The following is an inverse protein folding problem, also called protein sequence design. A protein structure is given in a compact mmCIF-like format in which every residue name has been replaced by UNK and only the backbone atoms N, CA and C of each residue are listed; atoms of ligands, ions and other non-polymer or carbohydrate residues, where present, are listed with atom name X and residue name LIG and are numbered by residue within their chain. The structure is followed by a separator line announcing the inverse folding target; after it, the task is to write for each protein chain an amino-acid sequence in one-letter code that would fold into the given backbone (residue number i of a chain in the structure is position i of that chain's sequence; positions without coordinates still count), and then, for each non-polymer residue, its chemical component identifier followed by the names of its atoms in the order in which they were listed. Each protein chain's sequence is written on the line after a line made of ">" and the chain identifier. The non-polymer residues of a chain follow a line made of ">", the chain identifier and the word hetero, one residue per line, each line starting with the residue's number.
data_IF_942281759807
#
_entry.id   IF_942281759807
#
_cell.length_a   1.000
_cell.length_b   1.000
_cell.length_c   1.000
_cell.angle_alpha   90.00
_cell.angle_beta   90.00
_cell.angle_gamma   90.00
#
_symmetry.space_group_name_H-M   'P 1'
#
loop_
_entity.id
_entity.type
_entity.pdbx_description
1 polymer ?
#
# COMPACT_ATOMS: atom_id res chain seq x y z
N UNK A 1 -14.19 24.84 15.02
CA UNK A 1 -12.69 24.65 15.12
C UNK A 1 -12.12 25.89 14.50
N UNK A 2 -11.61 27.32 15.01
CA UNK A 2 -10.45 28.55 14.31
C UNK A 2 -9.45 28.15 14.69
N UNK A 3 -8.38 28.29 13.48
CA UNK A 3 -7.00 28.58 14.51
C UNK A 3 -6.69 29.07 15.32
N UNK A 4 -5.98 29.59 16.06
CA UNK A 4 -5.58 29.86 17.13
C UNK A 4 -7.01 30.22 18.72
N UNK A 5 -7.81 29.10 18.47
CA UNK A 5 -8.67 28.77 19.47
C UNK A 5 -8.43 28.17 20.24
N UNK A 6 -8.63 28.03 21.43
CA UNK A 6 -8.43 26.83 22.39
C UNK A 6 -9.00 25.46 21.94
N UNK A 7 -9.75 25.29 21.42
CA UNK A 7 -9.82 24.23 20.21
C UNK A 7 -9.62 23.88 19.01
N UNK A 8 -8.40 24.52 18.81
CA UNK A 8 -7.34 23.92 17.91
C UNK A 8 -6.52 22.92 18.02
N UNK A 9 -6.15 22.38 16.98
CA UNK A 9 -5.38 21.16 17.49
C UNK A 9 -4.26 21.45 17.31
N UNK A 10 -4.07 22.73 17.03
CA UNK A 10 -2.09 23.14 16.58
C UNK A 10 -2.05 24.63 17.65
N UNK A 11 -1.28 24.34 18.63
CA UNK A 11 -1.05 25.23 19.19
C UNK A 11 -0.14 26.65 18.72
N UNK A 12 -0.86 27.82 18.95
CA UNK A 12 -0.30 29.36 18.27
C UNK A 12 0.50 29.83 19.51
N UNK A 13 1.47 31.25 18.79
CA UNK A 13 2.67 31.27 20.00
C UNK A 13 1.94 32.47 20.56
N UNK A 14 1.42 32.98 21.91
CA UNK A 14 1.14 33.86 22.53
C UNK A 14 0.69 34.72 22.25
N UNK A 15 1.89 35.66 21.19
CA UNK A 15 1.51 36.32 20.71
C UNK A 15 0.98 36.59 19.03
N UNK A 16 0.33 35.24 18.47
CA UNK A 16 -0.57 35.40 17.18
C UNK A 16 -1.66 36.20 17.74
N UNK A 17 -1.81 36.93 16.58
CA UNK A 17 -3.07 37.87 16.15
C UNK A 17 -3.98 37.28 16.08
N UNK A 18 -5.23 37.30 16.97
CA UNK A 18 -6.19 36.47 16.95
C UNK A 18 -7.66 36.88 15.99
N UNK A 19 -7.13 38.38 15.34
CA UNK A 19 -7.61 39.01 14.54
C UNK A 19 -7.31 39.51 13.23
N UNK A 20 -6.25 38.79 12.49
CA UNK A 20 -5.37 39.50 11.36
C UNK A 20 -5.41 38.74 10.39
N UNK A 21 -5.69 39.40 9.04
CA UNK A 21 -5.90 38.43 7.74
C UNK A 21 -4.56 37.99 7.71
N UNK A 22 -4.41 36.35 7.31
CA UNK A 22 -3.25 36.03 7.02
C UNK A 22 -3.11 35.87 5.30
N UNK A 23 -2.26 35.73 4.91
CA UNK A 23 -1.64 35.63 3.17
C UNK A 23 -0.79 34.32 3.44
N UNK A 24 -1.14 33.31 2.99
CA UNK A 24 -0.23 31.85 2.97
C UNK A 24 -0.12 32.15 1.98
N UNK A 25 1.87 31.77 0.85
CA UNK A 25 2.35 31.53 -0.56
C UNK A 25 2.56 30.18 -0.15
N UNK A 26 1.83 29.43 -0.97
CA UNK A 26 1.83 27.96 -0.66
C UNK A 26 2.51 27.67 -2.15
N UNK A 27 3.67 26.78 -2.25
CA UNK A 27 4.01 25.86 -3.58
C UNK A 27 4.14 24.48 -2.93
N UNK A 28 3.17 24.03 -4.35
CA UNK A 28 3.44 22.05 -3.91
C UNK A 28 4.21 21.68 -4.98
N UNK A 29 5.65 21.07 -4.43
CA UNK A 29 6.88 20.71 -4.90
C UNK A 29 6.68 19.15 -5.25
N UNK A 30 6.06 18.31 -4.66
CA UNK A 30 5.31 17.50 -5.18
C UNK A 30 4.53 17.14 -4.53
N UNK A 31 3.96 16.11 -5.22
CA UNK A 31 2.34 15.19 -4.71
C UNK A 31 2.17 13.73 -5.27
N UNK A 32 1.39 13.06 -4.53
CA UNK A 32 1.74 11.41 -5.22
C UNK A 32 -0.05 10.88 -4.79
N UNK A 33 -0.44 9.91 -5.15
CA UNK A 33 -2.02 9.57 -5.19
C UNK A 33 -1.25 8.38 -4.48
N UNK A 34 -2.24 8.58 -3.19
CA UNK A 34 -2.33 8.05 -2.20
C UNK A 34 -3.57 7.13 -1.48
N UNK A 35 -3.64 5.93 -1.77
CA UNK A 35 -5.08 5.12 -1.07
C UNK A 35 -5.02 4.98 0.06
N UNK A 36 -6.06 5.32 0.80
CA UNK A 36 -6.52 4.36 2.64
C UNK A 36 -6.98 3.19 1.71
N UNK A 37 -6.48 2.34 2.30
CA UNK A 37 -6.96 0.80 1.97
C UNK A 37 -7.76 0.35 2.78
N UNK A 38 -7.03 0.72 4.06
CA UNK A 38 -7.91 -0.29 5.61
C UNK A 38 -9.00 0.97 6.06
N UNK A 39 -8.78 2.31 6.01
CA UNK A 39 -10.00 3.14 5.97
C UNK A 39 -10.01 4.01 7.69
N UNK A 40 -8.56 3.13 8.06
CA UNK A 40 -7.95 3.57 9.48
C UNK A 40 -6.80 4.17 8.94
N UNK A 41 -5.93 4.30 7.94
CA UNK A 41 -4.77 4.65 7.63
C UNK A 41 -4.09 3.69 7.41
N UNK A 42 -3.85 2.67 8.57
CA UNK A 42 -3.44 1.22 8.77
C UNK A 42 -2.43 0.72 7.76
N UNK A 43 -3.33 0.70 6.51
CA UNK A 43 -2.74 -0.35 5.50
C UNK A 43 -2.84 1.35 4.01
N UNK A 44 -1.89 1.77 3.71
CA UNK A 44 -2.17 3.15 2.77
C UNK A 44 -1.40 2.33 1.65
N UNK A 45 -1.26 2.83 0.25
CA UNK A 45 -1.48 2.51 -1.04
C UNK A 45 -0.47 3.74 -1.86
N UNK A 46 0.84 4.03 -2.09
CA UNK A 46 1.50 5.00 -2.72
C UNK A 46 1.98 4.32 -4.04
N UNK A 47 0.64 5.37 -5.23
CA UNK A 47 1.03 4.91 -6.39
C UNK A 47 2.54 5.36 -6.96
N UNK A 48 3.39 4.33 -7.69
CA UNK A 48 4.86 4.69 -8.30
C UNK A 48 4.33 5.30 -9.95
N UNK A 49 4.05 4.14 -10.77
CA UNK A 49 3.49 3.98 -11.77
C UNK A 49 2.35 3.54 -12.07
N UNK A 50 1.27 4.46 -12.58
CA UNK A 50 -0.06 3.71 -12.91
C UNK A 50 0.33 2.17 -13.89
N UNK A 51 -0.72 1.86 -13.45
CA UNK A 51 -1.11 0.47 -14.49
C UNK A 51 -1.99 0.38 -15.09
N UNK A 52 -2.26 -0.81 -16.41
CA UNK A 52 -2.92 -0.80 -17.23
C UNK A 52 -4.54 -1.08 -17.07
N UNK A 53 -5.80 -0.59 -17.95
CA UNK A 53 -7.28 -1.05 -17.17
C UNK A 53 -7.59 -0.53 -15.99
N UNK A 54 -8.79 -1.30 -15.59
CA UNK A 54 -9.64 -0.79 -14.54
C UNK A 54 -10.16 -2.36 -13.88
N UNK A 55 -9.54 -3.26 -14.24
CA UNK A 55 -9.78 -4.54 -13.22
C UNK A 55 -8.58 -4.75 -12.39
N UNK A 56 -8.76 -4.95 -10.95
CA UNK A 56 -8.23 -5.53 -9.84
C UNK A 56 -7.98 -6.88 -9.60
N UNK A 57 -7.05 -7.69 -8.84
CA UNK A 57 -7.34 -9.20 -8.72
C UNK A 57 -8.14 -8.70 -7.52
N UNK A 58 -8.96 -9.94 -7.52
CA UNK A 58 -9.63 -10.37 -6.00
C UNK A 58 -9.59 -12.22 -5.96
N UNK A 59 -9.89 -12.65 -4.53
CA UNK A 59 -9.88 -13.83 -4.60
C UNK A 59 -10.92 -14.47 -5.51
N UNK A 60 -10.80 -15.68 -6.45
CA UNK A 60 -9.42 -16.27 -5.88
C UNK A 60 -8.67 -15.86 -7.72
N UNK A 61 -8.29 -15.35 -7.36
CA UNK A 61 -7.07 -14.53 -8.62
C UNK A 61 -5.86 -15.63 -8.53
N UNK A 62 -5.01 -15.74 -9.10
CA UNK A 62 -3.51 -16.13 -8.79
C UNK A 62 -2.71 -14.77 -9.49
N UNK A 63 -1.92 -14.18 -8.71
CA UNK A 63 -1.26 -13.24 -8.79
C UNK A 63 0.08 -13.54 -8.87
N UNK A 64 1.32 -12.90 -10.15
CA UNK A 64 2.76 -12.55 -10.24
C UNK A 64 2.97 -11.02 -10.28
N UNK A 65 4.20 -10.84 -8.60
CA UNK A 65 4.32 -9.61 -8.55
C UNK A 65 5.61 -9.25 -8.44
N UNK A 66 6.01 -8.77 -8.26
CA UNK A 66 7.96 -8.01 -7.52
C UNK A 66 7.37 -7.63 -6.54
N UNK A 67 7.80 -7.65 -5.34
CA UNK A 67 8.02 -7.41 -3.69
C UNK A 67 9.20 -7.56 -3.31
N UNK A 68 9.06 -6.13 -2.84
CA UNK A 68 10.82 -6.20 -1.83
C UNK A 68 9.99 -5.73 -0.50
N UNK A 69 10.43 -5.95 0.74
CA UNK A 69 10.05 -5.19 1.57
C UNK A 69 10.99 -4.80 2.63
N UNK A 70 10.92 -3.09 3.21
CA UNK A 70 11.88 -2.50 4.12
C UNK A 70 10.96 -2.33 5.63
N UNK A 71 11.69 -1.91 6.63
CA UNK A 71 10.86 -1.35 7.64
C UNK A 71 11.29 0.14 7.26
N UNK A 72 10.15 0.56 7.94
CA UNK A 72 9.92 2.08 8.32
C UNK A 72 11.26 3.04 8.22
N UNK A 73 12.09 1.98 8.85
CA UNK A 73 13.65 2.88 9.21
C UNK A 73 14.82 2.56 7.88
N UNK A 74 13.95 1.91 6.79
CA UNK A 74 14.71 1.41 5.45
C UNK A 74 16.17 0.47 5.83
N UNK A 75 15.56 -0.51 7.14
CA UNK A 75 16.17 -1.88 6.98
C UNK A 75 15.22 -3.10 6.20
N UNK A 76 16.50 -3.52 5.50
CA UNK A 76 15.80 -4.48 4.42
C UNK A 76 15.27 -5.85 4.92
N UNK A 77 13.88 -5.97 4.62
CA UNK A 77 13.48 -7.63 5.02
C UNK A 77 13.29 -8.55 4.35
N UNK A 78 12.70 -7.92 2.69
CA UNK A 78 12.77 -8.99 1.66
C UNK A 78 13.14 -8.27 0.09
N UNK A 79 14.08 -8.78 -0.67
CA UNK A 79 14.67 -8.58 -1.68
C UNK A 79 14.46 -9.10 -3.10
N UNK A 80 14.12 -8.36 -3.99
CA UNK A 80 13.44 -9.18 -5.35
C UNK A 80 14.61 -9.62 -6.51
N UNK A 81 15.67 -8.69 -6.03
CA UNK A 81 16.57 -8.57 -7.22
C UNK A 81 17.41 -9.59 -7.70
N UNK A 82 17.04 -10.81 -7.54
CA UNK A 82 17.91 -11.76 -8.06
C UNK A 82 17.14 -13.00 -8.70
N UNK A 83 15.94 -13.08 -8.44
CA UNK A 83 14.55 -13.84 -8.02
C UNK A 83 13.91 -13.97 -9.91
N UNK A 84 12.76 -14.80 -9.19
CA UNK A 84 11.44 -14.61 -9.98
C UNK A 84 10.37 -14.06 -9.44
N UNK A 85 9.51 -13.72 -9.86
CA UNK A 85 8.01 -12.95 -9.70
C UNK A 85 7.56 -14.31 -8.49
N UNK A 86 6.74 -13.44 -7.27
CA UNK A 86 6.83 -14.28 -6.54
C UNK A 86 4.73 -14.38 -6.83
N UNK A 87 4.88 -15.74 -7.06
CA UNK A 87 3.51 -16.28 -7.42
C UNK A 87 2.62 -16.75 -6.24
N UNK A 88 1.25 -16.36 -6.38
CA UNK A 88 0.26 -16.59 -5.32
C UNK A 88 -1.17 -16.63 -5.67
N UNK A 89 -2.05 -17.28 -4.97
CA UNK A 89 -3.22 -16.98 -4.89
C UNK A 89 -3.89 -15.75 -3.64
N UNK A 90 -4.62 -14.96 -4.03
CA UNK A 90 -5.59 -14.10 -3.47
C UNK A 90 -6.24 -14.78 -2.38
N UNK A 91 -6.39 -14.90 -0.72
CA UNK A 91 -6.98 -15.46 0.00
C UNK A 91 -6.49 -16.86 0.57
N UNK A 92 -5.55 -17.36 0.19
CA UNK A 92 -5.12 -18.24 0.59
C UNK A 92 -3.97 -18.67 1.59
N UNK A 93 -3.64 -16.76 2.44
CA UNK A 93 -3.09 -16.72 3.06
C UNK A 93 -1.19 -17.04 3.04
N UNK A 94 -0.67 -16.99 1.67
CA UNK A 94 0.57 -17.02 1.19
C UNK A 94 1.68 -15.71 1.59
N UNK A 95 0.94 -14.20 1.44
CA UNK A 95 1.15 -13.59 1.95
C UNK A 95 0.16 -13.09 3.03
N UNK A 96 0.70 -12.11 3.65
CA UNK A 96 -0.11 -10.69 4.70
C UNK A 96 -1.58 -10.32 3.98
N UNK A 97 -2.12 -10.36 4.33
CA UNK A 97 -3.63 -10.14 4.27
C UNK A 97 -3.64 -8.26 4.35
N UNK A 98 -2.88 -7.79 4.67
CA UNK A 98 -2.78 -6.28 4.75
C UNK A 98 -2.15 -6.04 2.96
N UNK A 99 -1.05 -7.03 2.72
CA UNK A 99 -0.32 -6.92 1.33
C UNK A 99 -1.28 -7.35 0.15
N UNK A 100 -1.94 -8.19 0.44
CA UNK A 100 -3.56 -8.73 -0.46
C UNK A 100 -4.38 -7.40 -0.91
N UNK A 101 -4.73 -6.96 0.88
CA UNK A 101 -5.81 -5.64 0.58
C UNK A 101 -5.01 -4.63 -0.72
N UNK A 102 -3.59 -4.43 -0.16
CA UNK A 102 -2.69 -3.81 -1.04
C UNK A 102 -2.88 -3.55 -2.50
N UNK A 103 -2.60 -5.01 -3.34
CA UNK A 103 -2.69 -5.58 -4.05
C UNK A 103 -4.10 -5.64 -4.54
N UNK A 104 -5.06 -5.72 -4.36
CA UNK A 104 -6.44 -6.10 -4.34
C UNK A 104 -7.16 -4.65 -5.33
N UNK A 105 -6.15 -3.12 -4.77
CA UNK A 105 -6.66 -2.01 -5.16
C UNK A 105 -5.77 -1.74 -6.63
N UNK A 106 -4.89 -2.70 -6.91
CA UNK A 106 -3.85 -2.59 -8.30
C UNK A 106 -4.52 -2.43 -9.69
N UNK A 107 -3.83 -2.37 -10.77
CA UNK A 107 -4.27 -2.84 -12.13
C UNK A 107 -2.86 -3.16 -12.32
N UNK A 108 -2.92 -3.92 -13.27
CA UNK A 108 -1.91 -4.96 -14.10
C UNK A 108 -1.01 -4.16 -14.48
N UNK A 109 0.59 -4.38 -14.00
CA UNK A 109 1.55 -3.39 -14.82
C UNK A 109 1.51 -2.25 -13.69
N UNK A 110 0.72 -2.13 -12.66
CA UNK A 110 0.89 -0.75 -11.83
C UNK A 110 2.09 -1.12 -10.61
N UNK A 111 3.12 0.01 -10.50
CA UNK A 111 4.25 0.00 -9.59
C UNK A 111 3.62 1.01 -8.36
N UNK A 112 3.85 0.53 -7.10
CA UNK A 112 3.19 0.86 -6.17
C UNK A 112 4.27 0.69 -4.44
N UNK A 113 4.08 1.48 -3.70
CA UNK A 113 4.73 1.10 -1.99
C UNK A 113 2.96 0.82 -1.06
N UNK A 114 3.21 -0.29 -0.81
CA UNK A 114 2.04 -0.41 0.28
C UNK A 114 2.73 -0.22 1.65
N UNK A 115 2.42 0.66 2.16
CA UNK A 115 3.04 0.70 3.61
C UNK A 115 1.62 0.48 4.75
N UNK A 116 2.57 -0.16 5.93
CA UNK A 116 1.63 -1.34 6.29
C UNK A 116 1.90 -1.48 8.23
N UNK A 117 1.21 -0.57 8.99
CA UNK A 117 1.88 -0.52 10.33
C UNK A 117 1.64 -1.41 10.95
N UNK A 118 2.03 -1.37 12.36
CA UNK A 118 2.09 -2.69 13.44
C UNK A 118 0.77 -3.30 13.49
N UNK A 119 -0.52 -2.85 14.11
CA UNK A 119 -1.84 -3.94 13.90
C UNK A 119 -1.70 -4.58 12.71
N UNK A 120 -1.63 -4.47 11.63
CA UNK A 120 -2.24 -4.81 10.18
C UNK A 120 -1.24 -6.02 9.96
N UNK A 121 0.40 -5.82 10.53
CA UNK A 121 1.15 -6.91 10.63
C UNK A 121 1.04 -8.37 11.08
N UNK A 122 1.04 -9.22 10.41
CA UNK A 122 0.33 -10.85 10.43
C UNK A 122 1.50 -11.75 9.59
N UNK A 123 1.85 -13.00 10.72
CA UNK A 123 3.45 -13.83 9.91
C UNK A 123 2.45 -14.95 8.74
N UNK A 124 3.37 -14.83 7.37
CA UNK A 124 3.01 -15.11 6.30
C UNK A 124 4.07 -16.01 6.00
N UNK A 125 4.14 -17.21 5.02
CA UNK A 125 5.57 -17.55 4.35
C UNK A 125 6.41 -16.48 3.87
N UNK A 126 6.05 -15.12 3.22
CA UNK A 126 6.93 -14.20 2.98
C UNK A 126 7.33 -13.24 3.92
N UNK A 127 6.90 -13.00 4.66
CA UNK A 127 7.23 -12.40 6.09
C UNK A 127 7.14 -13.40 7.94
N UNK A 128 7.79 -14.05 7.72
CA UNK A 128 7.73 -15.12 9.22
C UNK A 128 8.01 -14.35 10.02
N UNK A 129 8.62 -13.40 10.38
CA UNK A 129 9.19 -12.86 11.81
C UNK A 129 8.61 -11.41 11.49
N UNK A 130 7.91 -11.26 12.30
CA UNK A 130 7.52 -9.34 12.62
C UNK A 130 7.19 -8.89 14.06
N UNK A 131 8.37 -9.40 14.92
CA UNK A 131 8.46 -9.16 15.98
C UNK A 131 9.10 -7.93 16.18
N UNK A 132 8.63 -6.82 16.39
CA UNK A 132 9.11 -5.60 16.91
C UNK A 132 9.34 -5.03 15.47
N UNK A 133 8.89 -4.98 14.71
CA UNK A 133 8.06 -4.26 13.80
C UNK A 133 7.06 -3.30 13.89
N UNK A 134 7.47 -2.33 13.93
CA UNK A 134 6.46 -1.05 13.88
C UNK A 134 5.69 -0.59 12.25
N UNK A 135 6.12 -0.79 11.59
CA UNK A 135 5.53 -0.46 9.90
C UNK A 135 6.89 -1.33 9.34
N UNK A 136 6.66 -1.45 7.93
CA UNK A 136 6.96 -2.31 6.71
C UNK A 136 5.71 -1.65 5.33
N UNK A 137 7.34 -1.03 4.55
CA UNK A 137 7.23 -0.89 3.64
C UNK A 137 7.14 -1.87 2.15
N UNK A 138 6.50 -2.04 1.26
CA UNK A 138 6.07 -2.76 0.30
C UNK A 138 6.47 -2.11 -0.80
N UNK A 139 7.44 -2.63 -1.56
CA UNK A 139 7.59 -1.86 -3.31
C UNK A 139 6.61 -3.18 -4.06
N UNK A 140 6.16 -2.80 -4.82
CA UNK A 140 4.97 -4.05 -5.31
C UNK A 140 5.32 -3.42 -6.95
N UNK A 141 5.57 -4.23 -7.83
CA UNK A 141 5.16 -3.99 -9.23
C UNK A 141 3.87 -5.10 -9.18
N UNK A 142 3.12 -5.17 -9.25
CA UNK A 142 2.40 -6.16 -10.27
C UNK A 142 2.19 -6.80 -11.86
N UNK A 143 2.61 -7.88 -11.96
CA UNK A 143 2.95 -7.98 -13.23
C UNK A 143 2.29 -8.33 -13.94
N UNK A 144 1.13 -9.16 -13.02
CA UNK A 144 -0.28 -10.00 -13.93
C UNK A 144 -0.97 -10.47 -13.00
N UNK A 145 -2.43 -10.92 -13.40
CA UNK A 145 -3.34 -11.61 -12.65
C UNK A 145 -4.28 -12.51 -13.54
N UNK A 146 -4.54 -13.60 -13.51
CA UNK A 146 -5.46 -14.26 -13.92
C UNK A 146 -6.64 -14.88 -12.70
N UNK A 147 -7.47 -15.30 -13.30
CA UNK A 147 -8.70 -15.79 -12.66
C UNK A 147 -8.95 -17.42 -12.09
N UNK A 148 -8.06 -17.51 -11.25
CA UNK A 148 -8.05 -18.94 -10.41
C UNK A 148 -9.36 -19.32 -10.49
N UNK A 149 -9.12 -20.64 -11.43
CA UNK A 149 -10.30 -21.65 -12.01
C UNK A 149 -11.08 -21.68 -13.62
N UNK A 150 -10.24 -20.71 -14.60
CA UNK A 150 -10.07 -21.10 -15.77
C UNK A 150 -9.88 -22.53 -16.11
N UNK A 151 -10.24 -23.69 -15.85
CA UNK A 151 -10.85 -24.43 -16.28
C UNK A 151 -11.14 -24.50 -17.82
N UNK A 152 -9.58 -24.38 -19.00
CA UNK A 152 -10.68 -24.79 -20.41
C UNK A 152 -11.47 -25.84 -20.14
N UNK A 153 -12.39 -25.43 -20.78
CA UNK A 153 -13.91 -26.04 -21.14
C UNK A 153 -12.53 -26.70 -22.68
N UNK A 154 -11.84 -27.61 -22.34
CA UNK A 154 -11.79 -28.24 -23.60
C UNK A 154 -12.44 -29.16 -24.72
N UNK A 155 -12.13 -28.97 -26.12
CA UNK A 155 -12.80 -28.35 -26.64
C UNK A 155 -14.23 -29.82 -26.94
N UNK A 156 -15.40 -29.33 -27.59
CA UNK A 156 -16.04 -29.96 -28.16
C UNK A 156 -16.47 -29.32 -29.78
N UNK A 157 -15.85 -29.38 -30.57
CA UNK A 157 -16.32 -29.28 -31.90
C UNK A 157 -17.85 -29.57 -31.87
#
# INVERSE_FOLDING_TARGET
>A
MHYGEDDCPVSVAYDFPNDDELHFGIEMLDFFKAKDVSDDLGVVKKVINEGLGWESPREPYEVTAWISAETGDGKLILSYMEGEPYFFTIGKSEVLKSLEMGIGTMACGEKAVVYVNSQYLTQSPLIPVIEGLEEVHFEVQLVHFIQGNRLFKEGKI
#
